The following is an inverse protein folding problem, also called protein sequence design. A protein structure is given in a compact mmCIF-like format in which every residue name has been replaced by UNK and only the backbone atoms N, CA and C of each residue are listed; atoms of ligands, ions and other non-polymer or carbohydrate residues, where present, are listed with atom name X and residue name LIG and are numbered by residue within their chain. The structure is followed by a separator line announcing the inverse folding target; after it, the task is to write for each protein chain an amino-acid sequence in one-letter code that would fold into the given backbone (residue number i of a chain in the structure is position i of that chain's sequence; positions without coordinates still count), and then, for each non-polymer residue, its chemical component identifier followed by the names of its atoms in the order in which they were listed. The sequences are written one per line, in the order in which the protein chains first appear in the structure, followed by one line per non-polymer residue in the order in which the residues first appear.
data_IF_378168814098
#
_entry.id   IF_378168814098
#
_cell.length_a   1.000
_cell.length_b   1.000
_cell.length_c   1.000
_cell.angle_alpha   90.00
_cell.angle_beta   90.00
_cell.angle_gamma   90.00
#
_symmetry.space_group_name_H-M   'P 1'
#
loop_
_entity.id
_entity.type
_entity.pdbx_description
1 polymer ?
#
# COMPACT_ATOMS: atom_id res chain seq x y z
N UNK A 1 -2.35 -24.91 34.14
CA UNK A 1 -1.64 -23.78 33.44
C UNK A 1 -2.33 -22.80 33.24
N UNK A 2 -1.31 -21.63 34.13
CA UNK A 2 -2.28 -20.19 34.56
C UNK A 2 -1.74 -19.33 33.17
N UNK A 3 -3.12 -19.13 32.05
CA UNK A 3 -3.33 -17.70 31.14
C UNK A 3 -2.30 -16.98 31.85
N UNK A 4 -1.48 -16.66 31.71
CA UNK A 4 -0.67 -14.78 31.59
C UNK A 4 -1.26 -14.02 31.34
N UNK A 5 -2.22 -13.18 31.93
CA UNK A 5 -2.99 -12.04 31.55
C UNK A 5 -1.77 -10.93 30.81
N UNK A 6 -1.82 -10.58 29.88
CA UNK A 6 -1.49 -9.72 29.01
C UNK A 6 -1.09 -8.70 29.82
N UNK A 7 -0.14 -8.18 30.57
CA UNK A 7 -0.15 -7.04 31.14
C UNK A 7 0.31 -5.78 29.76
N UNK A 8 -1.20 -5.27 30.29
CA UNK A 8 -1.22 -3.99 29.18
C UNK A 8 -0.65 -2.57 30.08
N UNK A 9 0.76 -2.98 30.91
CA UNK A 9 0.83 -1.62 30.98
C UNK A 9 1.94 -1.19 30.55
N UNK A 10 2.09 -0.21 30.14
CA UNK A 10 2.79 0.88 29.45
C UNK A 10 2.48 1.03 27.78
N UNK A 11 1.34 1.67 27.42
CA UNK A 11 1.46 2.05 26.16
C UNK A 11 0.66 3.65 26.74
N UNK A 12 1.43 4.54 27.73
CA UNK A 12 0.75 6.02 27.58
C UNK A 12 0.56 6.18 26.03
N UNK A 13 -0.58 6.65 25.63
CA UNK A 13 -0.81 6.78 24.22
C UNK A 13 -1.38 8.13 24.25
N UNK A 14 -0.76 9.81 23.99
CA UNK A 14 -1.34 10.81 24.21
C UNK A 14 -1.69 10.98 22.93
N UNK A 15 -3.36 10.73 22.93
CA UNK A 15 -4.41 11.17 21.42
C UNK A 15 -4.74 12.85 21.08
N UNK A 16 -3.79 13.33 22.55
CA UNK A 16 -4.65 14.80 22.41
C UNK A 16 -3.33 15.43 21.32
N UNK A 17 -1.89 14.59 21.45
CA UNK A 17 -0.90 15.28 20.54
C UNK A 17 -0.73 14.92 18.47
N UNK A 18 -2.19 13.78 18.90
CA UNK A 18 -2.50 12.93 17.24
C UNK A 18 -2.71 14.35 16.60
N UNK A 19 -2.15 15.53 15.95
CA UNK A 19 -2.73 16.07 14.57
C UNK A 19 -3.95 15.30 13.61
N UNK A 20 -5.23 15.82 13.82
CA UNK A 20 -6.60 15.48 13.24
C UNK A 20 -6.57 16.59 12.36
N UNK A 21 -5.97 17.79 11.81
CA UNK A 21 -6.19 18.71 11.14
C UNK A 21 -4.94 19.01 9.76
N UNK A 22 -5.22 19.32 8.57
CA UNK A 22 -4.22 19.55 7.76
C UNK A 22 -3.44 21.05 8.24
N UNK A 23 -2.17 20.98 7.59
CA UNK A 23 -1.63 22.12 7.51
C UNK A 23 -2.04 23.44 7.32
N UNK A 24 -2.94 23.66 6.23
CA UNK A 24 -3.56 24.68 5.51
C UNK A 24 -5.10 24.01 4.72
N UNK A 25 -5.56 25.00 4.79
CA UNK A 25 -6.93 25.12 4.25
C UNK A 25 -6.50 24.51 2.87
N UNK A 26 -7.95 23.50 2.40
CA UNK A 26 -7.80 22.98 0.91
C UNK A 26 -7.74 24.03 -0.12
N UNK A 27 -8.30 25.43 -0.15
CA UNK A 27 -7.90 26.06 -0.84
C UNK A 27 -6.60 26.94 -1.64
N UNK A 28 -5.36 26.71 0.14
CA UNK A 28 -4.24 26.92 0.05
C UNK A 28 -3.78 25.64 -0.67
N UNK A 29 -4.06 24.59 -0.06
CA UNK A 29 -3.50 23.16 -1.18
C UNK A 29 -3.36 22.89 -2.33
N UNK A 30 -4.49 22.93 -2.92
CA UNK A 30 -4.89 22.98 -4.00
C UNK A 30 -4.26 23.68 -5.52
N UNK A 31 -3.54 24.96 -4.77
CA UNK A 31 -3.02 25.87 -5.74
C UNK A 31 -1.39 24.67 -5.63
N UNK A 32 -1.21 24.52 -4.83
CA UNK A 32 0.16 24.13 -4.59
C UNK A 32 0.26 22.58 -5.65
N UNK A 33 -0.21 22.14 -5.18
CA UNK A 33 -0.92 20.21 -5.41
C UNK A 33 -1.03 20.63 -7.23
N UNK A 34 -1.73 21.68 -7.59
CA UNK A 34 -1.86 21.94 -8.90
C UNK A 34 -0.09 22.30 -9.59
N UNK A 35 0.03 22.96 -9.19
CA UNK A 35 1.75 23.64 -10.06
C UNK A 35 2.42 22.25 -9.54
N UNK A 36 2.65 21.51 -8.39
CA UNK A 36 3.37 19.95 -8.59
C UNK A 36 3.07 19.09 -9.49
N UNK A 37 1.64 18.56 -9.34
CA UNK A 37 1.60 17.55 -9.82
C UNK A 37 0.96 17.82 -11.44
N UNK A 38 0.59 18.97 -11.98
CA UNK A 38 0.50 19.54 -13.83
C UNK A 38 -0.83 18.80 -14.37
N UNK A 39 -1.71 18.04 -13.50
CA UNK A 39 -2.81 17.54 -14.28
C UNK A 39 -3.85 18.27 -14.99
N UNK A 40 -4.19 17.34 -15.82
CA UNK A 40 -5.20 18.15 -17.21
C UNK A 40 -6.59 18.26 -15.83
N UNK A 41 -7.74 19.22 -16.90
CA UNK A 41 -8.70 19.79 -16.10
C UNK A 41 -9.42 18.15 -15.57
N UNK A 42 -9.59 17.08 -16.43
CA UNK A 42 -10.22 16.02 -16.16
C UNK A 42 -9.19 14.10 -16.30
N UNK A 43 -8.35 14.54 -14.68
CA UNK A 43 -7.49 13.86 -14.78
C UNK A 43 -7.94 12.66 -14.33
N UNK A 44 -7.21 11.81 -14.95
CA UNK A 44 -7.86 10.25 -14.71
C UNK A 44 -6.75 8.88 -14.09
N UNK A 45 -7.41 8.59 -13.18
CA UNK A 45 -6.65 7.24 -12.35
C UNK A 45 -7.68 6.20 -11.88
N UNK A 46 -7.13 5.19 -11.35
CA UNK A 46 -7.34 4.08 -10.57
C UNK A 46 -7.46 4.35 -9.46
N UNK A 47 -7.97 3.17 -8.39
CA UNK A 47 -8.48 3.13 -6.50
C UNK A 47 -7.19 2.41 -5.87
N UNK A 48 -6.84 1.49 -6.99
CA UNK A 48 -5.44 0.84 -6.20
C UNK A 48 -5.02 0.05 -6.72
N UNK A 49 -5.98 -1.32 -6.94
CA UNK A 49 -5.73 -2.56 -6.50
C UNK A 49 -5.65 -3.07 -8.40
N UNK A 50 -5.28 -3.68 -8.57
CA UNK A 50 -4.85 -4.49 -10.02
C UNK A 50 -5.48 -6.22 -9.84
N UNK A 51 -5.88 -6.47 -11.13
CA UNK A 51 -6.40 -8.17 -10.82
C UNK A 51 -5.37 -9.37 -10.03
N UNK A 52 -5.70 -9.94 -9.64
CA UNK A 52 -4.85 -10.93 -8.76
C UNK A 52 -4.50 -12.26 -9.41
N UNK A 53 -3.91 -12.25 -10.52
CA UNK A 53 -3.48 -12.96 -11.74
C UNK A 53 -3.26 -14.80 -10.94
N UNK A 54 -3.57 -15.73 -11.43
CA UNK A 54 -3.13 -17.06 -10.98
C UNK A 54 -1.66 -16.97 -11.03
N UNK A 55 -0.76 -16.28 -11.59
CA UNK A 55 0.57 -15.98 -11.23
C UNK A 55 0.83 -15.30 -9.68
N UNK A 56 0.39 -14.50 -9.75
CA UNK A 56 0.50 -13.54 -8.47
C UNK A 56 0.24 -14.24 -7.43
N UNK A 57 -0.83 -15.10 -7.24
CA UNK A 57 -1.34 -15.79 -6.42
C UNK A 57 -0.27 -16.83 -6.30
N UNK A 58 -0.19 -17.57 -7.12
CA UNK A 58 0.90 -18.84 -7.11
C UNK A 58 2.39 -17.71 -6.86
N UNK A 59 3.11 -17.03 -6.82
CA UNK A 59 3.90 -16.55 -6.21
C UNK A 59 4.14 -16.71 -4.71
N UNK A 60 2.87 -15.93 -4.27
CA UNK A 60 2.58 -15.27 -2.98
C UNK A 60 2.93 -16.55 -2.33
N UNK A 61 1.91 -17.58 -2.78
CA UNK A 61 1.61 -19.00 -2.12
C UNK A 61 3.26 -19.53 -2.16
N UNK A 62 4.24 -19.82 -2.63
CA UNK A 62 5.46 -20.07 -2.99
C UNK A 62 6.20 -19.53 -2.12
N UNK A 63 6.40 -18.02 -1.91
CA UNK A 63 7.03 -17.31 -0.95
C UNK A 63 6.43 -17.59 0.23
N UNK A 64 5.16 -17.47 0.89
CA UNK A 64 4.48 -17.80 2.34
C UNK A 64 4.91 -19.72 2.62
N UNK A 65 5.26 -20.13 1.37
CA UNK A 65 5.70 -21.21 1.68
C UNK A 65 7.36 -22.20 1.99
N UNK A 66 7.66 -20.74 1.66
CA UNK A 66 9.56 -21.12 1.39
C UNK A 66 9.69 -21.98 0.76
N UNK A 67 9.32 -21.77 -0.77
CA UNK A 67 9.55 -23.20 -1.83
C UNK A 67 10.35 -21.66 -3.13
N UNK A 68 10.23 -20.40 -2.38
CA UNK A 68 11.51 -19.67 -3.40
C UNK A 68 11.40 -18.72 -2.34
N UNK A 69 13.48 -18.05 -2.59
CA UNK A 69 13.54 -16.69 -1.30
C UNK A 69 12.83 -15.59 -1.41
N UNK A 70 13.21 -14.65 -0.68
CA UNK A 70 12.93 -13.63 -0.71
C UNK A 70 13.28 -12.68 -1.92
N UNK A 71 14.10 -12.66 -2.68
CA UNK A 71 14.70 -12.07 -3.47
C UNK A 71 13.82 -12.21 -5.01
N UNK A 72 13.58 -13.83 -5.21
CA UNK A 72 13.16 -14.17 -5.97
C UNK A 72 11.31 -13.76 -5.91
N UNK A 73 10.78 -13.39 -4.95
CA UNK A 73 9.60 -13.19 -4.58
C UNK A 73 10.07 -11.71 -4.92
N UNK A 74 10.42 -10.90 -4.46
CA UNK A 74 10.81 -9.14 -5.07
C UNK A 74 10.73 -9.17 -6.06
N UNK A 75 11.91 -9.94 -6.83
CA UNK A 75 11.82 -9.96 -8.57
C UNK A 75 10.83 -9.98 -8.82
N UNK A 76 10.19 -11.10 -8.79
CA UNK A 76 8.94 -10.96 -9.09
C UNK A 76 7.44 -9.93 -9.01
N UNK A 77 7.76 -9.40 -7.81
CA UNK A 77 6.69 -7.89 -7.95
C UNK A 77 7.42 -7.37 -8.37
N UNK A 78 8.77 -6.70 -8.59
CA UNK A 78 9.38 -5.66 -9.04
C UNK A 78 9.01 -5.67 -10.47
N UNK A 79 8.63 -7.27 -11.17
CA UNK A 79 8.60 -6.81 -12.68
C UNK A 79 7.02 -6.81 -12.79
N UNK A 80 6.15 -7.37 -11.60
CA UNK A 80 4.48 -7.12 -12.24
C UNK A 80 4.48 -5.68 -12.13
N UNK A 81 4.88 -5.08 -11.14
CA UNK A 81 4.90 -3.26 -11.01
C UNK A 81 5.00 -2.94 -12.32
N UNK A 82 6.36 -2.84 -13.16
CA UNK A 82 6.65 -2.56 -13.89
C UNK A 82 5.49 -2.62 -15.24
N UNK A 83 4.83 -4.18 -14.97
CA UNK A 83 3.85 -4.33 -16.57
C UNK A 83 3.06 -3.72 -16.34
N UNK A 84 2.41 -3.30 -14.88
CA UNK A 84 1.24 -2.63 -14.63
C UNK A 84 1.46 -0.68 -15.11
N UNK A 85 2.54 -0.80 -14.86
CA UNK A 85 2.80 0.62 -15.14
C UNK A 85 2.80 1.25 -16.55
N UNK A 86 3.46 0.04 -17.19
CA UNK A 86 3.75 -0.12 -18.50
C UNK A 86 2.04 0.41 -19.30
N UNK A 87 1.67 -0.48 -18.84
CA UNK A 87 -0.19 -0.13 -19.03
C UNK A 87 -0.82 1.27 -19.07
N UNK A 88 -0.43 1.49 -17.56
CA UNK A 88 -1.57 2.69 -17.56
C UNK A 88 -0.40 3.87 -18.14
N UNK A 89 0.87 3.80 -18.11
CA UNK A 89 1.06 4.94 -19.57
C UNK A 89 0.47 4.51 -20.82
N UNK A 90 0.75 3.39 -20.94
CA UNK A 90 0.05 3.15 -22.65
C UNK A 90 -1.27 3.51 -22.74
N UNK A 91 -2.60 3.56 -21.59
CA UNK A 91 -3.58 3.77 -22.02
C UNK A 91 -3.86 5.57 -21.53
N UNK A 92 -2.64 6.34 -21.14
CA UNK A 92 -2.82 7.52 -20.73
C UNK A 92 -3.41 7.83 -19.36
N UNK A 93 -3.31 6.95 -18.59
CA UNK A 93 -3.19 7.98 -16.89
C UNK A 93 -2.54 8.80 -16.89
N UNK A 94 -2.83 9.28 -15.66
CA UNK A 94 -2.08 10.88 -15.14
C UNK A 94 -1.88 10.61 -13.92
N UNK A 95 -2.34 9.88 -13.61
CA UNK A 95 -1.94 9.25 -12.05
C UNK A 95 -1.57 8.18 -11.47
N UNK A 96 -0.62 6.90 -11.40
CA UNK A 96 -0.29 6.00 -11.70
C UNK A 96 -0.46 5.28 -10.55
N UNK A 97 -0.91 3.58 -10.08
CA UNK A 97 -0.94 2.60 -9.05
C UNK A 97 0.16 1.51 -9.30
N UNK A 98 0.19 1.27 -8.05
CA UNK A 98 1.38 0.05 -8.29
C UNK A 98 0.22 -1.52 -8.33
N UNK A 99 -0.73 -1.49 -7.95
CA UNK A 99 -1.55 -2.80 -7.57
C UNK A 99 -1.65 -3.33 -6.62
N UNK A 100 -0.84 -3.36 -5.99
CA UNK A 100 -0.94 -3.78 -4.66
C UNK A 100 -0.49 -5.51 -4.70
N UNK A 101 0.21 -5.99 -5.44
CA UNK A 101 0.14 -7.14 -5.78
C UNK A 101 1.08 -8.33 -4.47
N UNK A 102 1.85 -7.07 -3.88
CA UNK A 102 2.56 -7.82 -2.52
C UNK A 102 1.24 -7.88 -1.34
N UNK A 103 0.38 -7.43 -1.63
CA UNK A 103 -1.53 -7.76 -0.24
C UNK A 103 -1.83 -8.75 -0.60
N UNK A 104 -2.78 -9.60 0.17
CA UNK A 104 -3.69 -10.63 0.16
C UNK A 104 -4.37 -9.77 0.78
N UNK A 105 -4.94 -8.84 1.60
CA UNK A 105 -5.68 -8.55 2.37
C UNK A 105 -5.32 -7.06 2.96
N UNK A 106 -6.04 -6.11 2.97
CA UNK A 106 -5.53 -4.89 3.22
C UNK A 106 -5.52 -4.86 4.91
N UNK A 107 -6.27 -5.54 5.25
CA UNK A 107 -5.86 -5.73 7.14
C UNK A 107 -4.93 -6.24 7.38
N UNK A 108 -4.83 -7.57 6.67
CA UNK A 108 -3.79 -8.71 6.86
C UNK A 108 -2.74 -8.46 7.11
N UNK A 109 -2.32 -7.74 6.12
CA UNK A 109 -1.03 -7.03 5.51
C UNK A 109 -0.63 -5.93 7.08
N UNK A 110 -1.43 -5.03 7.23
CA UNK A 110 -0.77 -3.99 8.43
C UNK A 110 -0.85 -4.59 9.61
N UNK A 111 -1.78 -5.93 10.31
CA UNK A 111 -1.48 -6.58 11.26
C UNK A 111 -0.54 -6.99 11.63
N UNK A 112 -0.01 -7.83 10.41
CA UNK A 112 1.79 -8.67 10.23
C UNK A 112 2.60 -7.70 10.66
N UNK A 113 2.44 -6.07 10.43
CA UNK A 113 3.73 -4.92 10.83
C UNK A 113 3.51 -4.45 11.95
N UNK A 114 2.43 -4.54 12.66
CA UNK A 114 2.07 -3.97 13.97
C UNK A 114 2.70 -4.75 15.23
N UNK A 115 3.28 -4.28 15.99
CA UNK A 115 3.25 -4.94 17.19
C UNK A 115 1.76 -5.15 17.92
N UNK A 116 1.78 -6.33 18.72
CA UNK A 116 0.45 -6.59 19.29
C UNK A 116 -0.54 -7.40 18.69
N UNK A 117 -0.09 -8.36 18.27
CA UNK A 117 -0.11 -9.92 17.97
C UNK A 117 0.52 -10.78 18.37
#
# INVERSE_FOLDING_TARGET
MSVSKINHSKLDYDFESVRTSRQSPFAQRIEQQQKRLNLPDLPTTTIGSFPQSREVRKYRADWKNKRITDEAYETFLKNEIARWIKIQEDIGLDVLVHGEFERNDMVEFFGEKLQGS
#
